data_IF_869931182818
#
_entry.id   IF_869931182818
#
_cell.length_a   1.000
_cell.length_b   1.000
_cell.length_c   1.000
_cell.angle_alpha   90.00
_cell.angle_beta   90.00
_cell.angle_gamma   90.00
#
_symmetry.space_group_name_H-M   'P 1'
#
loop_
_entity.id
_entity.type
_entity.pdbx_description
1 polymer ?
#
# COMPACT_ATOMS: atom_id res chain seq x y z
N UNK A 1 65.78 33.48 -33.08
CA UNK A 1 66.26 32.70 -31.53
C UNK A 1 65.57 32.30 -30.35
N UNK A 2 66.09 31.26 -30.08
CA UNK A 2 65.31 30.10 -28.98
C UNK A 2 63.96 29.08 -29.42
N UNK A 3 64.62 28.29 -29.01
CA UNK A 3 63.67 27.06 -28.90
C UNK A 3 63.06 27.31 -27.72
N UNK A 4 62.56 26.56 -26.89
CA UNK A 4 61.99 24.67 -26.66
C UNK A 4 61.39 24.66 -25.33
N UNK A 5 59.85 24.08 -25.94
CA UNK A 5 59.91 22.76 -24.81
C UNK A 5 58.01 22.47 -24.71
N UNK A 6 58.08 21.04 -25.29
CA UNK A 6 56.85 20.22 -24.77
C UNK A 6 56.26 20.39 -23.41
N UNK A 7 54.88 20.19 -23.44
CA UNK A 7 54.48 19.06 -22.86
C UNK A 7 52.87 18.33 -23.42
N UNK A 8 53.01 17.13 -22.91
CA UNK A 8 51.90 16.10 -23.23
C UNK A 8 50.94 15.95 -22.10
N UNK A 9 50.03 15.80 -21.94
CA UNK A 9 48.94 15.38 -20.55
C UNK A 9 47.48 14.93 -21.33
N UNK A 10 47.17 13.73 -21.93
CA UNK A 10 46.67 12.56 -20.77
C UNK A 10 45.68 12.87 -20.59
N UNK A 11 44.58 12.57 -21.14
CA UNK A 11 43.15 12.08 -20.68
C UNK A 11 43.25 11.05 -19.22
N UNK A 12 42.11 11.27 -18.44
CA UNK A 12 42.32 9.80 -17.77
C UNK A 12 41.12 10.61 -16.42
N UNK A 13 40.23 11.07 -16.44
CA UNK A 13 38.39 11.42 -15.76
C UNK A 13 37.25 11.78 -15.72
N UNK A 14 37.03 10.72 -16.60
CA UNK A 14 35.34 10.71 -16.89
C UNK A 14 34.59 9.56 -16.81
N UNK A 15 35.10 8.42 -15.76
CA UNK A 15 34.39 7.31 -15.58
C UNK A 15 33.59 6.90 -14.48
N UNK A 16 33.84 7.65 -13.02
CA UNK A 16 33.16 7.15 -11.72
C UNK A 16 31.93 8.04 -11.66
N UNK A 17 31.27 9.14 -12.34
CA UNK A 17 30.03 9.58 -11.71
C UNK A 17 29.02 8.88 -11.84
N UNK A 18 28.63 8.06 -13.31
CA UNK A 18 27.71 7.86 -13.94
C UNK A 18 27.26 5.91 -12.90
N UNK A 19 28.65 5.65 -12.37
CA UNK A 19 28.46 4.37 -12.18
C UNK A 19 28.19 4.37 -10.41
N UNK A 20 28.87 5.58 -9.69
CA UNK A 20 28.27 5.78 -8.84
C UNK A 20 26.65 6.11 -8.18
N UNK A 21 26.43 7.15 -9.41
CA UNK A 21 24.81 6.95 -9.30
C UNK A 21 23.59 6.06 -9.40
N UNK A 22 23.91 5.12 -10.19
CA UNK A 22 23.37 3.60 -10.68
C UNK A 22 23.79 3.26 -9.37
N UNK A 23 24.99 2.99 -8.87
CA UNK A 23 25.05 1.96 -7.61
C UNK A 23 24.01 3.03 -6.04
N UNK A 24 23.84 3.93 -6.19
CA UNK A 24 23.53 4.43 -5.31
C UNK A 24 22.01 4.51 -5.06
N UNK A 25 21.22 4.18 -6.40
CA UNK A 25 19.78 4.04 -6.83
C UNK A 25 19.16 2.65 -6.45
N UNK A 26 20.61 1.41 -7.14
CA UNK A 26 20.37 0.29 -6.92
C UNK A 26 20.01 0.42 -4.81
N UNK A 27 21.34 0.39 -4.62
CA UNK A 27 20.79 0.62 -2.85
C UNK A 27 19.55 0.98 -2.03
N UNK A 28 19.61 1.90 -2.76
CA UNK A 28 17.94 2.69 -2.18
C UNK A 28 16.68 1.84 -2.41
N UNK A 29 16.86 1.08 -3.54
CA UNK A 29 15.41 0.28 -4.02
C UNK A 29 15.39 -1.09 -3.21
N UNK A 30 16.98 -1.57 -2.87
CA UNK A 30 17.17 -2.85 -1.91
C UNK A 30 16.24 -2.43 -0.29
N UNK A 31 16.51 -0.79 -0.14
CA UNK A 31 16.15 -0.92 1.42
C UNK A 31 14.45 -0.93 1.74
N UNK A 32 13.91 -0.97 0.38
CA UNK A 32 12.48 -1.18 0.81
C UNK A 32 11.79 -2.04 0.69
N UNK A 33 12.42 -2.65 -0.07
CA UNK A 33 11.91 -4.26 -0.30
C UNK A 33 12.55 -4.98 0.94
N UNK A 34 13.49 -4.86 1.53
CA UNK A 34 13.91 -5.81 3.08
C UNK A 34 12.82 -5.02 4.19
N UNK A 35 12.28 -4.27 3.91
CA UNK A 35 10.88 -3.57 5.37
C UNK A 35 10.17 -4.15 5.09
N UNK A 36 9.62 -5.01 4.08
CA UNK A 36 8.28 -5.38 3.45
C UNK A 36 8.11 -6.85 3.89
N UNK A 37 9.70 -7.35 3.93
CA UNK A 37 9.92 -8.99 4.73
C UNK A 37 9.60 -9.00 6.27
N UNK A 38 10.09 -7.93 6.91
CA UNK A 38 9.93 -7.94 8.48
C UNK A 38 8.33 -8.09 8.64
N UNK A 39 7.54 -7.47 8.10
CA UNK A 39 5.90 -7.23 7.87
C UNK A 39 5.12 -8.45 8.05
N UNK A 40 5.58 -9.54 6.98
CA UNK A 40 5.07 -10.25 6.13
C UNK A 40 5.42 -11.90 7.37
N UNK A 41 6.25 -11.31 8.38
CA UNK A 41 6.52 -12.28 9.58
C UNK A 41 5.73 -12.42 10.82
N UNK A 42 5.02 -11.26 11.15
CA UNK A 42 3.94 -11.02 12.08
C UNK A 42 2.94 -11.51 11.73
N UNK A 43 2.55 -11.67 10.31
CA UNK A 43 0.86 -12.11 10.08
C UNK A 43 0.47 -12.99 10.83
N UNK A 44 1.14 -14.12 11.30
CA UNK A 44 0.29 -15.81 11.43
C UNK A 44 0.00 -15.52 12.94
N UNK A 45 -0.03 -13.91 13.53
CA UNK A 45 -0.24 -13.36 14.74
C UNK A 45 -2.13 -13.25 14.62
N UNK A 46 -2.67 -13.52 13.71
CA UNK A 46 -4.19 -13.25 13.44
C UNK A 46 -5.11 -14.10 13.99
N UNK A 47 -5.04 -14.70 14.87
CA UNK A 47 -6.20 -15.67 15.82
C UNK A 47 -6.99 -15.68 16.62
N UNK A 48 -6.65 -14.21 17.11
CA UNK A 48 -7.14 -13.83 18.25
C UNK A 48 -7.97 -12.42 17.55
N UNK A 49 -9.01 -12.02 16.87
CA UNK A 49 -10.00 -11.20 16.36
C UNK A 49 -11.17 -11.82 17.09
N UNK A 50 -11.19 -11.97 18.11
CA UNK A 50 -12.12 -12.50 18.83
C UNK A 50 -12.78 -12.21 20.57
N UNK A 51 -11.57 -11.49 20.97
CA UNK A 51 -12.06 -10.99 22.29
C UNK A 51 -11.18 -9.57 22.72
N UNK A 52 -10.91 -8.49 21.64
CA UNK A 52 -10.61 -7.43 21.73
C UNK A 52 -11.75 -6.34 21.87
N UNK A 53 -13.02 -6.81 21.78
CA UNK A 53 -14.40 -6.27 21.83
C UNK A 53 -14.89 -5.55 23.00
N UNK A 54 -14.21 -6.33 24.00
CA UNK A 54 -14.45 -5.73 25.66
C UNK A 54 -13.83 -4.66 26.19
N UNK A 55 -12.23 -4.38 25.55
CA UNK A 55 -11.45 -3.06 26.10
C UNK A 55 -12.37 -2.08 26.16
N UNK A 56 -12.72 -2.30 24.44
CA UNK A 56 -12.77 -0.80 23.86
C UNK A 56 -14.14 -0.11 24.29
N UNK A 57 -15.46 -0.70 25.10
CA UNK A 57 -16.46 -0.66 25.44
C UNK A 57 -15.63 0.23 27.07
N UNK A 58 -14.85 -0.09 27.42
CA UNK A 58 -14.49 1.01 28.92
C UNK A 58 -13.63 2.11 28.67
N UNK A 59 -13.19 2.77 27.53
CA UNK A 59 -12.51 3.28 27.27
C UNK A 59 -13.29 4.69 26.69
N UNK A 60 -14.78 4.57 25.76
CA UNK A 60 -15.87 5.21 25.95
C UNK A 60 -16.42 5.46 26.80
N UNK A 61 -16.39 5.02 28.25
CA UNK A 61 -17.55 5.31 29.06
C UNK A 61 -16.59 6.51 29.79
N UNK A 62 -14.79 5.82 29.88
CA UNK A 62 -13.83 7.20 30.13
C UNK A 62 -13.99 8.38 29.27
N UNK A 63 -14.16 8.63 28.28
CA UNK A 63 -14.18 9.78 27.60
C UNK A 63 -14.88 11.15 28.04
N UNK A 64 -16.03 11.04 28.38
CA UNK A 64 -17.23 11.57 28.74
C UNK A 64 -17.34 11.17 30.45
N UNK A 65 -16.92 12.38 31.31
CA UNK A 65 -17.40 12.82 33.00
C UNK A 65 -18.86 12.44 32.98
N UNK A 66 -19.32 11.87 34.06
CA UNK A 66 -20.87 11.86 34.14
C UNK A 66 -21.31 12.84 33.82
N UNK A 67 -20.54 14.27 34.61
CA UNK A 67 -21.15 15.48 34.79
C UNK A 67 -21.73 16.11 33.10
N UNK A 68 -20.93 15.62 31.96
CA UNK A 68 -21.60 16.05 30.73
C UNK A 68 -21.55 15.09 30.27
N UNK A 69 -22.48 13.83 30.23
CA UNK A 69 -23.48 13.21 30.59
C UNK A 69 -24.76 13.74 30.33
N UNK A 70 -24.80 14.24 32.01
CA UNK A 70 -25.84 15.52 32.58
C UNK A 70 -26.36 16.10 32.01
N UNK A 71 -25.34 17.25 31.18
CA UNK A 71 -25.78 17.72 30.82
C UNK A 71 -25.91 18.05 29.64
N UNK A 72 -25.39 16.85 28.73
CA UNK A 72 -26.19 16.43 27.36
C UNK A 72 -27.52 16.42 27.48
N UNK A 73 -27.75 15.50 28.75
CA UNK A 73 -29.51 15.01 28.88
C UNK A 73 -29.76 16.86 29.20
N UNK A 74 -29.97 17.24 29.84
CA UNK A 74 -30.77 18.25 30.39
C UNK A 74 -30.56 19.08 28.67
N UNK A 75 -29.54 19.77 28.48
CA UNK A 75 -29.40 20.17 26.95
C UNK A 75 -30.41 19.50 25.86
N UNK A 76 -30.52 18.64 26.25
CA UNK A 76 -31.70 17.65 25.30
C UNK A 76 -33.33 17.87 25.67
N UNK A 77 -33.45 17.50 26.92
CA UNK A 77 -34.67 17.77 27.43
C UNK A 77 -35.41 19.29 27.37
N UNK A 78 -34.56 19.94 27.45
CA UNK A 78 -34.59 21.53 27.05
C UNK A 78 -35.22 21.30 25.11
N UNK A 79 -34.12 21.13 24.17
CA UNK A 79 -34.42 21.32 23.03
C UNK A 79 -35.99 20.53 23.08
N UNK A 80 -35.87 19.35 23.41
CA UNK A 80 -37.14 18.62 23.18
C UNK A 80 -38.54 19.65 23.97
N UNK A 81 -38.64 20.09 25.08
CA UNK A 81 -39.70 21.03 25.09
C UNK A 81 -40.01 21.71 24.46
N UNK A 82 -39.06 22.54 23.84
CA UNK A 82 -39.65 23.19 22.81
C UNK A 82 -39.98 22.96 21.69
N UNK A 83 -39.50 21.63 20.85
CA UNK A 83 -40.69 21.08 19.49
C UNK A 83 -42.21 20.63 19.74
N UNK A 84 -42.46 20.46 20.89
CA UNK A 84 -43.39 20.31 21.43
C UNK A 84 -44.35 21.22 21.75
N UNK A 85 -44.12 22.59 21.88
CA UNK A 85 -44.53 23.87 21.94
C UNK A 85 -45.10 24.27 20.79
N UNK A 86 -46.38 25.30 20.72
CA UNK A 86 -47.02 25.70 19.43
C UNK A 86 -45.96 26.26 18.45
N UNK A 87 -46.62 27.01 17.20
CA UNK A 87 -45.77 27.60 15.89
C UNK A 87 -45.03 28.72 16.25
N UNK A 88 -45.61 29.70 17.49
CA UNK A 88 -45.09 30.78 17.88
C UNK A 88 -43.63 30.52 18.87
N UNK A 89 -43.41 29.67 19.29
CA UNK A 89 -42.55 29.35 20.31
C UNK A 89 -41.29 28.67 19.13
N UNK A 90 -41.71 27.56 18.53
CA UNK A 90 -40.92 26.92 17.36
C UNK A 90 -40.63 28.21 16.65
N UNK A 91 -40.92 29.10 16.20
CA UNK A 91 -40.32 30.42 15.57
C UNK A 91 -39.27 30.91 16.19
N UNK A 92 -39.82 31.44 17.27
CA UNK A 92 -38.88 32.12 18.20
C UNK A 92 -37.75 31.23 18.30
N UNK A 93 -37.81 30.03 18.67
CA UNK A 93 -36.72 28.96 18.98
C UNK A 93 -35.50 28.55 17.61
N UNK A 94 -36.11 28.84 16.68
CA UNK A 94 -35.60 28.93 15.48
C UNK A 94 -34.79 29.85 15.14
N UNK A 95 -35.41 31.38 15.45
CA UNK A 95 -34.41 32.65 15.72
C UNK A 95 -33.25 32.85 16.66
N UNK A 96 -33.76 32.32 17.69
CA UNK A 96 -32.37 32.23 18.81
C UNK A 96 -31.61 30.90 18.39
N UNK A 97 -31.70 29.91 17.52
CA UNK A 97 -31.05 28.76 17.05
C UNK A 97 -30.47 29.36 15.56
N UNK A 98 -30.12 30.24 15.13
CA UNK A 98 -30.02 31.50 14.26
C UNK A 98 -28.98 32.39 14.66
N UNK A 99 -28.93 32.78 15.45
CA UNK A 99 -28.20 34.33 16.22
C UNK A 99 -27.13 32.67 17.18
N UNK A 100 -27.52 32.18 17.35
CA UNK A 100 -26.69 31.37 18.41
C UNK A 100 -25.33 30.13 17.96
N UNK A 101 -25.17 30.72 16.24
CA UNK A 101 -24.24 29.91 15.81
C UNK A 101 -22.42 30.78 16.68
N UNK A 102 -23.04 32.00 16.72
CA UNK A 102 -21.45 32.60 17.04
C UNK A 102 -21.22 32.02 18.46
N UNK A 103 -19.86 32.64 18.96
CA UNK A 103 -19.97 32.11 20.22
C UNK A 103 -20.26 33.25 21.28
N UNK A 104 -20.82 34.22 21.51
CA UNK A 104 -21.95 34.68 22.22
C UNK A 104 -22.82 35.19 21.64
N UNK A 105 -23.61 35.41 22.03
CA UNK A 105 -25.59 35.77 21.43
C UNK A 105 -25.36 37.30 21.85
N UNK A 106 -25.83 37.63 20.74
CA UNK A 106 -25.67 39.51 21.28
C UNK A 106 -26.77 39.61 22.05
N UNK A 107 -26.13 40.52 23.08
CA UNK A 107 -27.19 41.12 24.13
C UNK A 107 -28.76 41.93 23.63
N UNK A 108 -28.86 42.26 22.48
CA UNK A 108 -30.08 42.90 21.84
C UNK A 108 -30.61 41.82 21.73
N UNK A 109 -30.27 40.91 20.66
CA UNK A 109 -30.42 39.42 20.02
C UNK A 109 -31.19 38.91 21.52
N UNK A 110 -30.47 38.41 22.31
CA UNK A 110 -31.10 38.00 23.50
C UNK A 110 -32.29 38.37 24.15
N UNK A 111 -32.27 39.81 24.33
CA UNK A 111 -33.52 40.57 24.72
C UNK A 111 -34.62 40.42 23.88
N UNK A 112 -34.38 40.13 22.42
CA UNK A 112 -35.34 40.92 21.44
C UNK A 112 -36.19 38.93 21.06
N UNK A 113 -35.25 37.89 21.73
CA UNK A 113 -35.73 36.64 21.80
C UNK A 113 -36.55 36.22 22.98
N UNK A 114 -35.92 36.89 23.88
CA UNK A 114 -36.84 36.88 25.42
C UNK A 114 -38.56 37.49 25.15
N UNK A 115 -38.49 38.96 25.01
CA UNK A 115 -39.53 39.53 24.29
C UNK A 115 -40.04 38.68 23.41
N UNK A 116 -39.92 37.64 22.10
CA UNK A 116 -40.39 37.39 21.02
C UNK A 116 -41.04 35.93 22.09
N UNK A 117 -40.71 35.17 22.70
CA UNK A 117 -40.98 34.37 24.06
C UNK A 117 -41.88 34.48 25.01
N UNK A 118 -41.88 35.56 25.41
CA UNK A 118 -43.06 36.45 26.15
C UNK A 118 -44.12 36.33 25.25
N UNK A 119 -43.92 37.46 24.56
CA UNK A 119 -45.00 37.66 23.32
C UNK A 119 -46.11 36.33 22.77
N UNK A 120 -45.31 35.58 22.73
CA UNK A 120 -46.07 33.91 22.63
C UNK A 120 -46.46 33.43 23.12
N UNK A 121 -45.90 33.56 24.77
CA UNK A 121 -46.90 33.16 26.06
C UNK A 121 -48.31 33.46 26.24
N UNK A 122 -48.15 35.20 26.00
CA UNK A 122 -48.95 36.30 26.50
C UNK A 122 -50.61 35.41 25.23
N UNK A 123 -49.49 35.50 23.99
CA UNK A 123 -50.78 34.67 22.70
C UNK A 123 -51.76 33.31 23.24
N UNK A 124 -50.80 32.92 24.04
CA UNK A 124 -51.93 31.77 24.65
C UNK A 124 -53.00 31.66 25.54
N UNK A 125 -52.49 32.83 26.20
CA UNK A 125 -53.71 33.20 27.27
C UNK A 125 -54.70 33.74 27.04
N UNK A 126 -55.35 34.04 25.87
CA UNK A 126 -56.29 34.21 25.16
C UNK A 126 -57.02 35.66 26.04
N UNK A 127 -56.52 36.24 27.04
CA UNK A 127 -57.48 37.16 27.82
C UNK A 127 -56.56 38.71 28.26
N UNK A 128 -55.64 38.43 27.57
CA UNK A 128 -54.49 39.60 27.22
C UNK A 128 -54.46 40.06 26.43
N UNK A 129 -54.26 41.26 26.01
CA UNK A 129 -53.91 41.91 25.27
C UNK A 129 -52.41 42.71 25.28
N UNK A 130 -51.12 42.32 24.61
CA UNK A 130 -49.86 42.79 24.46
C UNK A 130 -49.62 44.31 24.26
N UNK A 131 -48.96 44.50 24.64
CA UNK A 131 -48.25 46.31 24.87
C UNK A 131 -48.14 46.44 23.58
N UNK A 132 -48.47 47.96 23.08
CA UNK A 132 -48.43 48.43 21.53
C UNK A 132 -47.01 48.51 21.18
N UNK A 133 -46.14 48.73 22.04
CA UNK A 133 -44.83 48.65 22.41
C UNK A 133 -43.84 47.58 21.93
N UNK A 134 -44.44 46.68 21.95
CA UNK A 134 -44.04 45.54 21.94
C UNK A 134 -44.70 44.95 20.39
N UNK A 135 -45.56 45.97 19.33
CA UNK A 135 -46.06 45.53 18.25
C UNK A 135 -44.78 45.06 17.30
N UNK A 136 -43.50 45.68 17.29
CA UNK A 136 -42.37 45.36 15.92
C UNK A 136 -41.82 43.85 16.19
N UNK A 137 -42.53 43.10 17.47
CA UNK A 137 -41.68 41.76 17.87
C UNK A 137 -43.17 41.02 18.08
N UNK A 138 -44.05 41.63 17.37
CA UNK A 138 -44.91 40.15 17.05
C UNK A 138 -44.84 39.53 15.59
N UNK A 139 -44.88 38.86 15.11
CA UNK A 139 -44.53 37.75 14.23
C UNK A 139 -45.85 37.57 13.47
N UNK A 140 -45.61 38.81 12.19
CA UNK A 140 -46.91 38.10 10.43
C UNK A 140 -46.03 37.45 10.22
N UNK A 141 -46.65 36.26 9.46
CA UNK A 141 -45.52 35.30 8.53
C UNK A 141 -44.61 35.76 7.66
N UNK A 142 -44.82 36.70 7.50
CA UNK A 142 -44.71 37.32 5.20
C UNK A 142 -42.96 38.04 5.62
N UNK A 143 -42.79 38.32 6.79
CA UNK A 143 -41.74 39.29 6.35
C UNK A 143 -40.18 38.37 7.16
N UNK A 144 -39.61 37.37 6.70
CA UNK A 144 -38.23 36.76 6.35
C UNK A 144 -37.20 37.81 5.82
N UNK A 145 -37.57 38.26 5.09
CA UNK A 145 -36.75 39.13 4.23
C UNK A 145 -36.54 40.28 4.52
N UNK A 146 -35.51 40.40 5.27
CA UNK A 146 -34.97 41.78 5.94
C UNK A 146 -35.65 42.13 6.80
N UNK A 147 -35.59 41.79 8.02
CA UNK A 147 -35.83 42.41 9.52
C UNK A 147 -34.35 43.39 9.51
N UNK A 148 -34.50 45.23 9.17
CA UNK A 148 -34.22 46.21 10.04
C UNK A 148 -33.97 45.74 11.27
N UNK A 149 -32.54 46.00 11.85
CA UNK A 149 -32.46 46.19 13.70
C UNK A 149 -33.84 46.94 14.18
N UNK A 150 -34.35 46.37 15.12
CA UNK A 150 -35.49 47.52 15.86
C UNK A 150 -34.30 48.02 16.79
N UNK A 151 -34.69 49.54 16.65
CA UNK A 151 -33.43 50.37 17.36
C UNK A 151 -33.50 49.80 19.11
N UNK A 152 -32.79 50.40 19.76
CA UNK A 152 -32.57 49.94 20.80
C UNK A 152 -33.34 50.57 21.92
N UNK A 153 -33.96 51.71 21.59
CA UNK A 153 -35.07 52.90 21.84
C UNK A 153 -36.27 52.10 21.96
N UNK A 154 -36.58 51.52 21.02
CA UNK A 154 -38.16 50.85 20.82
C UNK A 154 -37.79 49.48 21.48
N UNK A 155 -36.62 48.84 21.54
CA UNK A 155 -36.57 48.12 22.30
C UNK A 155 -36.93 48.13 23.89
N UNK A 156 -36.02 48.66 24.55
CA UNK A 156 -36.57 49.59 25.58
C UNK A 156 -37.60 49.97 26.03
N UNK A 157 -38.38 50.52 25.07
CA UNK A 157 -39.94 50.82 25.47
C UNK A 157 -40.80 49.77 25.39
N UNK A 158 -40.68 48.71 24.69
CA UNK A 158 -41.13 47.29 24.97
C UNK A 158 -40.96 46.57 26.32
N UNK A 159 -39.71 46.64 26.70
CA UNK A 159 -39.00 46.49 28.03
C UNK A 159 -39.89 46.85 29.14
N UNK A 160 -39.68 48.26 28.69
CA UNK A 160 -40.74 48.95 29.67
C UNK A 160 -41.95 48.72 30.62
N UNK A 161 -42.79 48.87 29.21
CA UNK A 161 -43.87 48.19 29.08
C UNK A 161 -44.47 46.81 29.40
N UNK A 162 -43.62 45.68 29.46
CA UNK A 162 -43.71 44.58 29.95
C UNK A 162 -43.92 44.55 31.47
N UNK A 163 -42.41 45.72 31.84
CA UNK A 163 -42.36 45.73 33.70
C UNK A 163 -43.40 46.14 33.98
N UNK A 164 -44.57 47.17 33.44
CA UNK A 164 -45.84 47.13 34.19
C UNK A 164 -46.48 46.33 34.58
N UNK A 165 -46.75 45.08 33.87
CA UNK A 165 -47.31 44.07 34.03
C UNK A 165 -46.68 42.61 35.05
N UNK A 166 -46.80 42.69 36.55
CA UNK A 166 -45.55 41.51 37.17
C UNK A 166 -46.16 40.49 36.49
N UNK A 167 -46.79 39.84 35.64
CA UNK A 167 -47.06 38.27 35.02
C UNK A 167 -46.35 38.38 33.68
N UNK A 168 -46.10 39.69 32.96
CA UNK A 168 -45.55 39.58 31.57
C UNK A 168 -44.10 39.95 32.38
N UNK A 169 -43.47 40.43 33.10
CA UNK A 169 -42.52 40.80 34.08
C UNK A 169 -41.63 39.06 34.41
N UNK A 170 -42.55 38.35 34.98
CA UNK A 170 -42.20 37.09 35.24
C UNK A 170 -41.78 36.12 34.42
N UNK A 171 -42.72 36.05 32.93
CA UNK A 171 -42.05 35.35 31.72
C UNK A 171 -41.27 35.84 31.17
N UNK A 172 -40.62 37.32 30.58
CA UNK A 172 -39.84 38.02 30.06
C UNK A 172 -38.61 38.09 31.03
N UNK A 173 -38.26 38.08 31.92
CA UNK A 173 -37.06 37.48 33.13
C UNK A 173 -36.83 36.18 33.44
N UNK A 174 -37.81 35.00 33.25
CA UNK A 174 -37.68 34.11 32.76
C UNK A 174 -36.96 33.78 31.49
N UNK A 175 -37.90 33.76 30.52
CA UNK A 175 -37.28 34.00 29.17
C UNK A 175 -35.23 34.69 29.05
N UNK A 176 -35.23 35.97 29.23
CA UNK A 176 -34.04 36.34 29.51
C UNK A 176 -33.02 35.37 29.87
N UNK A 177 -33.25 34.55 30.75
CA UNK A 177 -32.33 33.45 31.69
C UNK A 177 -32.03 32.30 30.79
N UNK A 178 -33.19 32.03 30.24
CA UNK A 178 -33.76 30.41 29.57
C UNK A 178 -32.95 30.43 28.06
N UNK A 179 -32.99 31.52 27.68
CA UNK A 179 -31.84 31.99 26.52
C UNK A 179 -30.82 31.49 25.78
N UNK A 180 -29.61 32.30 27.01
CA UNK A 180 -28.51 31.52 26.99
C UNK A 180 -28.18 30.02 27.18
N UNK A 181 -29.49 29.70 27.95
CA UNK A 181 -29.32 28.03 28.15
C UNK A 181 -29.67 27.48 27.28
N UNK A 182 -30.47 27.61 26.13
CA UNK A 182 -31.43 27.25 24.85
C UNK A 182 -30.46 27.43 23.73
N UNK A 183 -29.48 28.71 23.73
CA UNK A 183 -28.09 28.90 22.50
C UNK A 183 -27.24 27.31 22.95
N UNK A 184 -26.51 27.51 24.39
CA UNK A 184 -25.92 26.31 24.41
C UNK A 184 -26.46 24.94 23.91
N UNK A 185 -27.52 24.60 24.24
CA UNK A 185 -28.52 23.32 23.70
C UNK A 185 -28.10 23.34 22.26
N UNK A 186 -28.66 24.26 21.81
CA UNK A 186 -28.75 24.36 20.20
C UNK A 186 -27.27 24.50 19.20
N UNK A 187 -26.12 24.56 20.15
CA UNK A 187 -24.74 25.20 19.50
C UNK A 187 -24.48 23.65 19.75
N UNK A 188 -24.15 22.80 21.09
CA UNK A 188 -24.34 21.50 21.17
C UNK A 188 -24.91 20.25 20.36
N UNK A 189 -26.02 20.72 19.68
CA UNK A 189 -26.97 19.74 18.74
C UNK A 189 -26.20 20.21 17.64
N UNK A 190 -26.30 21.19 16.88
CA UNK A 190 -25.63 21.27 16.01
C UNK A 190 -23.79 20.65 15.49
N UNK A 191 -22.98 20.84 16.83
CA UNK A 191 -22.09 20.39 17.13
C UNK A 191 -22.17 18.75 16.87
N UNK A 192 -22.82 18.33 17.56
CA UNK A 192 -22.92 16.84 17.48
C UNK A 192 -23.71 16.69 16.08
N UNK A 193 -24.63 16.98 15.26
CA UNK A 193 -24.76 16.45 13.84
C UNK A 193 -23.65 17.03 13.04
N UNK A 194 -23.21 17.91 13.25
CA UNK A 194 -21.66 18.04 12.74
C UNK A 194 -20.65 16.88 12.62
N UNK A 195 -20.44 16.86 13.65
CA UNK A 195 -19.62 15.25 14.39
C UNK A 195 -20.34 14.19 13.10
N UNK A 196 -21.54 13.64 13.19
CA UNK A 196 -22.10 12.71 12.99
C UNK A 196 -22.03 12.69 11.23
N UNK A 197 -22.13 13.50 10.77
CA UNK A 197 -21.82 13.65 9.26
C UNK A 197 -20.03 13.89 8.59
N UNK A 198 -19.40 14.15 9.70
CA UNK A 198 -17.97 14.44 9.64
C UNK A 198 -17.88 12.63 9.34
N UNK A 199 -17.63 11.54 10.70
CA UNK A 199 -17.52 10.27 10.76
C UNK A 199 -18.80 9.82 9.55
N UNK A 200 -20.00 9.86 8.76
CA UNK A 200 -20.05 9.32 8.25
C UNK A 200 -19.65 9.47 6.58
N UNK A 201 -19.17 10.75 6.35
CA UNK A 201 -18.52 10.87 5.29
C UNK A 201 -16.83 10.09 5.46
N UNK A 202 -16.28 10.10 6.58
CA UNK A 202 -15.03 9.58 6.44
C UNK A 202 -15.10 7.50 6.90
N UNK A 203 -16.34 7.26 7.31
CA UNK A 203 -16.28 5.99 6.94
C UNK A 203 -16.94 5.72 5.62
N UNK A 204 -17.88 6.47 4.96
CA UNK A 204 -17.85 6.30 3.65
C UNK A 204 -16.76 6.24 2.45
N UNK A 205 -16.05 7.23 2.67
CA UNK A 205 -13.86 7.20 2.02
C UNK A 205 -13.35 5.67 2.91
N UNK A 206 -13.57 5.51 3.83
CA UNK A 206 -12.53 4.41 4.69
C UNK A 206 -12.86 3.10 3.81
N UNK A 207 -14.01 2.88 3.73
CA UNK A 207 -15.07 1.76 3.28
C UNK A 207 -14.82 1.50 1.55
N UNK A 208 -13.98 2.79 0.61
CA UNK A 208 -14.01 2.65 -0.26
C UNK A 208 -12.12 2.43 -0.79
N UNK A 209 -12.31 2.93 0.54
CA UNK A 209 -10.34 2.21 0.28
C UNK A 209 -10.00 1.57 0.44
N UNK A 210 -10.90 0.51 1.40
CA UNK A 210 -10.64 -1.11 2.03
C UNK A 210 -11.00 -1.97 0.47
N UNK A 211 -12.15 -1.61 0.08
CA UNK A 211 -12.79 -1.97 -0.85
C UNK A 211 -11.45 -2.00 -2.45
N UNK A 212 -10.94 -1.05 -2.34
CA UNK A 212 -9.62 -0.88 -3.50
C UNK A 212 -8.57 -1.56 -2.71
N UNK A 213 -8.33 -1.59 -1.89
CA UNK A 213 -7.12 -2.67 -1.21
C UNK A 213 -7.08 -3.97 -1.11
N UNK A 214 -8.39 -4.78 -1.20
CA UNK A 214 -8.93 -5.64 -1.26
C UNK A 214 -8.80 -6.36 -2.50
N UNK A 215 -9.08 -5.24 -3.99
CA UNK A 215 -9.49 -5.68 -5.13
C UNK A 215 -8.00 -5.45 -5.30
N UNK A 216 -6.88 -4.65 -5.14
CA UNK A 216 -5.59 -4.65 -5.33
C UNK A 216 -4.75 -6.04 -5.00
N UNK A 217 -5.25 -6.70 -3.94
CA UNK A 217 -4.58 -7.94 -3.40
C UNK A 217 -5.04 -9.01 -4.32
N UNK A 218 -6.35 -9.02 -4.50
CA UNK A 218 -6.98 -10.16 -5.86
C UNK A 218 -6.24 -9.73 -6.79
N UNK A 219 -5.83 -8.83 -7.55
CA UNK A 219 -5.02 -8.54 -8.53
C UNK A 219 -3.57 -9.53 -8.79
N UNK A 220 -2.94 -8.86 -7.60
CA UNK A 220 -1.66 -9.20 -7.05
C UNK A 220 -1.49 -10.92 -7.02
N UNK A 221 -2.65 -11.27 -5.86
CA UNK A 221 -2.47 -13.11 -5.84
C UNK A 221 -2.54 -13.61 -7.02
N UNK A 222 -3.55 -13.18 -8.47
CA UNK A 222 -3.85 -13.51 -9.44
C UNK A 222 -2.11 -13.71 -10.40
N UNK A 223 -1.84 -12.45 -10.14
CA UNK A 223 -0.42 -12.67 -11.08
C UNK A 223 0.57 -13.47 -10.23
N UNK A 224 0.75 -13.51 -9.01
CA UNK A 224 1.29 -14.26 -7.71
C UNK A 224 1.24 -15.66 -9.04
N UNK A 225 -0.18 -16.23 -8.71
CA UNK A 225 -0.45 -17.87 -9.03
C UNK A 225 -0.21 -17.59 -10.89
N UNK A 226 -0.26 -16.87 -11.53
CA UNK A 226 0.29 -16.87 -12.89
C UNK A 226 2.02 -17.30 -12.89
N UNK A 227 2.82 -16.33 -12.03
CA UNK A 227 3.95 -16.32 -12.11
C UNK A 227 4.65 -17.55 -11.51
N UNK A 228 4.05 -18.59 -10.65
CA UNK A 228 4.27 -19.58 -9.92
C UNK A 228 3.68 -20.70 -10.95
N UNK A 229 3.28 -20.48 -11.47
CA UNK A 229 2.62 -21.69 -13.04
C UNK A 229 3.78 -21.72 -13.95
N UNK A 230 4.15 -20.48 -14.11
CA UNK A 230 5.09 -19.92 -15.29
C UNK A 230 6.59 -20.32 -14.91
N UNK A 231 6.18 -20.25 -13.43
CA UNK A 231 7.68 -20.85 -12.79
C UNK A 231 7.99 -22.37 -12.81
N UNK A 232 6.86 -22.98 -12.87
CA UNK A 232 6.66 -24.45 -12.33
C UNK A 232 6.89 -24.80 -14.06
N UNK A 233 6.45 -24.14 -15.04
CA UNK A 233 6.92 -24.97 -16.48
C UNK A 233 8.28 -24.79 -16.79
N UNK A 234 9.04 -23.43 -16.56
CA UNK A 234 10.41 -23.27 -16.51
C UNK A 234 11.19 -24.09 -15.70
N UNK A 235 10.55 -24.63 -14.72
CA UNK A 235 11.29 -25.42 -13.65
C UNK A 235 11.18 -26.98 -14.37
N UNK A 236 10.22 -27.31 -15.35
CA UNK A 236 10.26 -28.58 -15.92
C UNK A 236 10.94 -28.60 -16.93
N UNK A 237 10.66 -27.04 -17.89
CA UNK A 237 12.16 -27.19 -19.37
C UNK A 237 13.36 -27.33 -18.68
N UNK A 238 13.81 -26.96 -17.91
CA UNK A 238 15.43 -27.02 -16.82
C UNK A 238 15.67 -28.35 -17.07
N UNK A 239 14.39 -29.14 -16.04
CA UNK A 239 14.64 -30.72 -16.26
C UNK A 239 15.21 -31.70 -17.20
N UNK A 240 13.54 -31.12 -18.29
CA UNK A 240 14.33 -31.82 -19.91
C UNK A 240 15.66 -31.37 -20.19
N UNK A 241 16.24 -30.22 -20.08
CA UNK A 241 17.52 -29.96 -20.82
C UNK A 241 18.86 -30.41 -20.12
N UNK A 242 18.28 -31.02 -18.74
CA UNK A 242 19.39 -31.37 -17.96
C UNK A 242 19.28 -33.20 -18.55
N UNK A 243 18.04 -33.47 -18.30
CA UNK A 243 18.40 -34.99 -19.13
C UNK A 243 18.65 -35.20 -20.47
N UNK A 244 18.41 -34.00 -21.45
CA UNK A 244 19.37 -34.04 -22.45
C UNK A 244 20.52 -33.85 -22.76
N UNK A 245 20.97 -33.58 -21.68
CA UNK A 245 22.17 -32.52 -21.51
C UNK A 245 23.26 -34.12 -21.03
N UNK A 246 22.30 -34.46 -20.26
CA UNK A 246 23.27 -35.80 -19.45
C UNK A 246 23.36 -37.10 -21.08
N UNK A 247 21.93 -37.20 -21.15
CA UNK A 247 21.74 -38.38 -22.55
C UNK A 247 23.12 -37.70 -23.79
N UNK A 248 23.12 -36.50 -23.84
CA UNK A 248 24.18 -35.77 -24.37
C UNK A 248 25.52 -36.22 -24.29
N UNK A 249 25.78 -35.91 -22.51
CA UNK A 249 27.36 -36.79 -22.20
C UNK A 249 27.67 -37.99 -22.75
N UNK A 250 26.66 -38.91 -22.42
CA UNK A 250 26.87 -40.72 -22.18
C UNK A 250 27.00 -41.02 -23.55
N UNK A 251 26.46 -40.36 -24.49
CA UNK A 251 26.33 -40.45 -25.96
C UNK A 251 27.97 -39.93 -26.20
N UNK A 252 28.22 -38.90 -26.22
CA UNK A 252 30.32 -38.34 -26.22
C UNK A 252 30.87 -39.52 -26.15
N UNK A 253 30.65 -39.56 -25.13
CA UNK A 253 31.69 -40.98 -24.19
C UNK A 253 31.49 -42.39 -24.74
N UNK A 254 30.45 -42.38 -25.65
CA UNK A 254 30.09 -44.21 -26.05
C UNK A 254 30.75 -43.71 -27.06
N UNK A 255 30.91 -42.57 -28.05
CA UNK A 255 31.20 -42.19 -29.05
C UNK A 255 33.23 -42.24 -28.88
N UNK A 256 33.76 -41.75 -27.99
CA UNK A 256 35.03 -41.61 -27.75
C UNK A 256 35.75 -42.98 -27.38
N UNK A 257 35.07 -43.85 -26.74
CA UNK A 257 34.78 -45.43 -26.67
C UNK A 257 35.11 -46.32 -27.40
N UNK A 258 34.29 -45.98 -29.20
CA UNK A 258 34.26 -46.62 -29.93
C UNK A 258 35.30 -46.22 -30.49
N UNK A 259 35.87 -44.92 -30.96
CA UNK A 259 36.75 -44.43 -31.55
C UNK A 259 38.07 -44.96 -30.98
N UNK A 260 38.42 -44.68 -30.12
CA UNK A 260 39.55 -45.12 -29.36
C UNK A 260 39.86 -47.06 -29.66
N UNK A 261 38.53 -47.82 -29.56
CA UNK A 261 38.64 -48.84 -29.56
C UNK A 261 39.24 -49.05 -31.59
N UNK A 262 38.32 -48.43 -32.28
CA UNK A 262 39.07 -48.79 -33.50
C UNK A 262 40.10 -48.26 -33.59
N UNK A 263 40.75 -47.03 -33.53
CA UNK A 263 42.31 -46.72 -33.23
C UNK A 263 42.97 -47.78 -32.74
N UNK A 264 42.89 -48.48 -31.59
CA UNK A 264 43.77 -49.22 -30.86
C UNK A 264 43.58 -50.68 -32.01
N UNK A 265 42.25 -51.07 -32.80
CA UNK A 265 42.40 -52.18 -33.62
C UNK A 265 43.34 -52.12 -34.91
N UNK A 266 43.27 -50.75 -35.65
CA UNK A 266 44.05 -50.42 -36.36
C UNK A 266 45.05 -50.18 -36.12
N UNK A 267 45.93 -50.01 -34.77
CA UNK A 267 47.15 -49.84 -34.56
C UNK A 267 47.79 -51.34 -34.21
N UNK A 268 46.83 -52.50 -33.93
CA UNK A 268 47.22 -53.39 -33.76
C UNK A 268 46.90 -54.48 -35.05
N UNK A 269 46.49 -54.19 -36.15
CA UNK A 269 46.11 -54.46 -37.76
C UNK A 269 47.56 -54.09 -38.27
N UNK A 270 48.25 -52.89 -37.76
CA UNK A 270 49.32 -52.51 -38.83
C UNK A 270 50.44 -52.69 -38.15
N UNK A 271 50.32 -52.94 -36.59
CA UNK A 271 51.72 -54.03 -35.83
C UNK A 271 51.98 -55.16 -36.73
N UNK A 272 50.69 -56.38 -36.76
CA UNK A 272 50.46 -57.32 -37.48
C UNK A 272 51.12 -57.29 -38.62
N UNK A 273 50.58 -56.48 -39.61
CA UNK A 273 51.42 -56.24 -40.75
C UNK A 273 53.00 -55.85 -40.92
N UNK A 274 53.39 -55.16 -39.78
CA UNK A 274 54.77 -54.82 -39.66
C UNK A 274 55.27 -56.08 -39.34
N UNK A 275 55.03 -56.94 -38.46
CA UNK A 275 55.97 -58.10 -38.14
C UNK A 275 55.69 -59.01 -39.25
N UNK A 276 54.53 -59.14 -39.84
CA UNK A 276 54.70 -59.98 -40.91
C UNK A 276 56.01 -59.93 -42.06
N UNK A 277 56.27 -58.53 -42.24
CA UNK A 277 56.89 -58.39 -43.76
C UNK A 277 58.25 -57.84 -42.74
N UNK A 278 58.92 -58.31 -41.33
CA UNK A 278 60.17 -58.26 -40.83
C UNK A 278 60.28 -59.60 -41.16
N UNK A 279 59.09 -60.26 -40.46
CA UNK A 279 59.04 -61.92 -40.91
C UNK A 279 60.11 -62.29 -42.12
N UNK A 280 59.30 -61.81 -42.77
CA UNK A 280 59.84 -62.12 -44.40
C UNK A 280 61.09 -61.45 -45.01
N UNK A 281 61.19 -60.78 -44.31
CA UNK A 281 62.38 -59.77 -44.68
C UNK A 281 63.85 -60.88 -43.98
N UNK A 282 63.21 -61.34 -43.05
CA UNK A 282 64.28 -62.12 -41.74
C UNK A 282 64.10 -63.80 -42.64
N UNK A 283 63.45 -64.30 -42.84
CA UNK A 283 63.37 -65.45 -44.08
C UNK A 283 63.98 -65.04 -45.51
N UNK A 284 63.93 -63.94 -46.03
CA UNK A 284 64.72 -63.75 -47.43
C UNK A 284 66.09 -63.16 -47.17
N UNK A 285 66.59 -62.91 -45.97
CA UNK A 285 67.70 -62.51 -45.31
C UNK A 285 68.62 -63.61 -45.19
N UNK A 286 67.93 -64.44 -44.18
CA UNK A 286 68.52 -65.84 -44.02
C UNK A 286 68.63 -66.84 -45.34
N UNK A 287 67.48 -66.73 -46.34
CA UNK A 287 67.85 -67.64 -48.17
C UNK A 287 69.35 -66.97 -48.49
N UNK A 288 68.93 -65.54 -48.54
CA UNK A 288 70.42 -64.98 -48.99
C UNK A 288 71.54 -65.39 -48.43
N UNK A 289 71.61 -65.30 -47.32
CA UNK A 289 72.83 -65.68 -46.35
C UNK A 289 73.35 -67.13 -46.65
N UNK A 290 72.17 -67.88 -46.95
CA UNK A 290 72.37 -69.49 -47.07
C UNK A 290 73.48 -69.58 -48.50
N UNK A 291 72.41 -68.70 -49.87
CA UNK A 291 73.37 -68.93 -50.82
C UNK A 291 74.38 -68.10 -51.19
N UNK A 292 74.78 -67.34 -50.41
CA UNK A 292 76.21 -66.43 -50.34
C UNK A 292 77.31 -67.87 -49.74
N UNK A 293 76.39 -68.58 -48.53
CA UNK A 293 77.07 -69.47 -48.03
C UNK A 293 77.72 -70.84 -48.88
N UNK A 294 76.65 -71.46 -49.70
CA UNK A 294 76.74 -71.67 -50.90
C UNK A 294 77.49 -71.70 -51.89
N UNK A 295 77.71 -70.32 -51.81
CA UNK A 295 78.88 -69.50 -53.40
C UNK A 295 80.15 -69.47 -52.56
N UNK A 296 80.31 -69.57 -50.73
CA UNK A 296 81.39 -69.65 -50.42
C UNK A 296 82.30 -71.33 -50.58
N UNK A 297 81.34 -71.55 -50.34
CA UNK A 297 81.46 -73.37 -50.35
C UNK A 297 82.17 -74.14 -52.14
N UNK A 298 81.38 -73.43 -52.86
CA UNK A 298 81.83 -73.32 -53.90
C UNK A 298 83.08 -72.67 -54.38
N UNK A 299 83.65 -71.90 -53.57
CA UNK A 299 84.90 -71.20 -54.08
C UNK A 299 85.63 -72.22 -53.28
N UNK A 300 85.77 -72.80 -52.29
CA UNK A 300 86.72 -73.61 -51.47
C UNK A 300 86.72 -75.41 -52.22
N UNK A 301 85.94 -75.49 -52.98
CA UNK A 301 86.05 -76.73 -54.04
C UNK A 301 86.15 -76.58 -55.41
N UNK A 302 86.63 -75.10 -55.57
CA UNK A 302 87.20 -75.33 -56.63
C UNK A 302 88.62 -75.01 -56.66
N UNK A 303 89.63 -75.81 -55.55
CA UNK A 303 90.74 -76.14 -55.50
C UNK A 303 90.77 -77.52 -54.63
N UNK A 304 91.32 -78.30 -55.51
CA UNK A 304 91.40 -79.98 -55.29
C UNK A 304 89.87 -80.48 -55.90
N UNK A 305 89.61 -80.79 -57.02
CA UNK A 305 90.26 -82.05 -57.49
C UNK A 305 89.84 -83.72 -57.67
N UNK A 306 89.26 -83.52 -58.68
CA UNK A 306 89.58 -85.14 -59.52
C UNK A 306 88.52 -86.07 -58.75
N UNK A 307 87.73 -86.69 -59.83
CA UNK A 307 87.35 -87.69 -59.11
C UNK A 307 86.54 -88.95 -58.38
N UNK A 308 85.18 -88.94 -58.27
CA UNK A 308 84.56 -90.40 -58.52
C UNK A 308 83.16 -89.92 -58.86
N UNK A 309 83.00 -91.60 -60.42
CA UNK A 309 82.11 -92.11 -60.07
C UNK A 309 81.39 -92.77 -59.81
N UNK A 310 79.93 -92.84 -59.11
CA UNK A 310 79.18 -94.25 -59.31
C UNK A 310 77.84 -94.19 -59.13
N UNK A 311 77.46 -94.99 -59.42
CA UNK A 311 76.33 -95.53 -59.15
C UNK A 311 74.35 -94.48 -59.06
#
# INVERSE_FOLDING_TARGET
MNRQFSMQSRSSSCFSLHHLRIMLISLLMMTEICHGFLWLSKSNSLKTLGTAHSDIHNDVAKILSEKEIESLRLNYDALQSYSRKPDCFKRAAGLVRAQCIDLDMDEDARVEAAITMTLCEVATAKHHSFPLECSPYLYDASSQSGRASVSSKVQGECVDSLARSAQFWSSYSGYLREVPQLCYAFRRWNDIDLAKDIYHNATVEKIALIRFLVNREKMISKHTDRWTEMSSEMGQLVGQFELLSQKYHSNVDDFALLLKDEVDNTLRSFRSMLHDIFSRQEKANIQSASLVQCSFQHREISNIGNSFRCH
#
